data_IF_583187504138
#
_entry.id   IF_583187504138
#
_cell.length_a   1.000
_cell.length_b   1.000
_cell.length_c   1.000
_cell.angle_alpha   90.00
_cell.angle_beta   90.00
_cell.angle_gamma   90.00
#
_symmetry.space_group_name_H-M   'P 1'
#
loop_
_entity.id
_entity.type
_entity.pdbx_description
1 polymer ?
#
# COMPACT_ATOMS: atom_id res chain seq x y z
N UNK A 1 7.05 -12.07 -2.88
CA UNK A 1 6.40 -13.25 -2.63
C UNK A 1 6.13 -13.83 -1.49
N UNK A 2 7.22 -13.93 -0.86
CA UNK A 2 7.19 -14.50 0.84
C UNK A 2 6.19 -13.73 1.28
N UNK A 3 6.91 -12.74 1.58
CA UNK A 3 6.56 -11.89 2.64
C UNK A 3 4.59 -11.28 2.58
N UNK A 4 4.58 -11.25 0.87
CA UNK A 4 3.20 -11.08 0.29
C UNK A 4 2.20 -11.92 0.71
N UNK A 5 2.20 -13.11 0.85
CA UNK A 5 1.87 -14.01 1.45
C UNK A 5 1.37 -14.31 3.22
N UNK A 6 2.42 -13.84 3.47
CA UNK A 6 1.96 -13.95 4.92
C UNK A 6 1.64 -12.56 5.36
N UNK A 7 2.21 -11.22 4.56
CA UNK A 7 1.35 -9.96 5.58
C UNK A 7 -0.15 -10.24 4.60
N UNK A 8 -0.52 -10.51 3.81
CA UNK A 8 -1.83 -10.50 3.39
C UNK A 8 -2.75 -11.68 3.66
N UNK A 9 -2.14 -12.66 4.13
CA UNK A 9 -3.32 -14.31 4.50
C UNK A 9 -3.90 -14.67 3.22
N UNK A 10 -3.70 -13.77 1.91
CA UNK A 10 -4.78 -13.25 0.91
C UNK A 10 -4.50 -14.30 -0.51
N UNK A 11 -5.11 -15.14 -0.71
CA UNK A 11 -5.24 -15.89 -1.95
C UNK A 11 -5.06 -14.78 -2.93
N UNK A 12 -5.92 -13.59 -3.32
CA UNK A 12 -5.84 -12.74 -4.34
C UNK A 12 -4.77 -12.08 -4.55
N UNK A 13 -3.68 -12.32 -4.24
CA UNK A 13 -2.11 -11.60 -4.61
C UNK A 13 -0.90 -12.96 -5.06
N UNK A 14 -1.65 -13.58 -6.55
CA UNK A 14 -0.23 -14.07 -6.92
C UNK A 14 0.89 -13.69 -7.55
N UNK A 15 1.61 -14.33 -8.26
CA UNK A 15 2.99 -13.73 -8.74
C UNK A 15 2.47 -12.91 -10.12
N UNK A 16 1.75 -14.05 -11.07
CA UNK A 16 1.26 -12.97 -12.10
C UNK A 16 0.36 -12.11 -11.78
N UNK A 17 -0.35 -11.85 -10.54
CA UNK A 17 -1.13 -10.10 -10.89
C UNK A 17 0.25 -9.58 -9.64
N UNK A 18 0.97 -9.77 -9.12
CA UNK A 18 2.37 -8.73 -9.02
C UNK A 18 2.58 -8.11 -10.46
N UNK A 19 3.04 -9.39 -11.42
CA UNK A 19 3.71 -8.64 -12.51
C UNK A 19 2.62 -7.91 -13.12
N UNK A 20 1.54 -7.99 -12.86
CA UNK A 20 0.22 -7.38 -14.23
C UNK A 20 0.58 -5.71 -13.44
N UNK A 21 0.57 -5.21 -11.36
CA UNK A 21 1.02 -4.45 -10.94
C UNK A 21 2.24 -3.91 -11.61
N UNK A 22 3.37 -4.28 -11.51
CA UNK A 22 4.78 -4.07 -12.38
C UNK A 22 4.50 -3.34 -13.83
N UNK A 23 3.37 -4.46 -14.56
CA UNK A 23 3.53 -3.82 -15.92
C UNK A 23 2.59 -2.45 -16.13
N UNK A 24 1.90 -1.96 -15.13
CA UNK A 24 0.69 -0.78 -14.94
C UNK A 24 1.52 0.32 -15.08
N UNK A 25 0.99 1.56 -16.02
CA UNK A 25 1.82 2.57 -15.78
C UNK A 25 0.86 3.36 -14.40
N UNK A 26 1.44 3.86 -13.59
CA UNK A 26 3.12 4.46 -13.56
C UNK A 26 3.95 3.81 -12.65
N UNK A 27 3.57 2.41 -12.36
CA UNK A 27 4.68 1.52 -12.12
C UNK A 27 6.50 1.91 -11.75
N UNK A 28 6.83 2.02 -10.79
CA UNK A 28 8.83 2.66 -11.16
C UNK A 28 9.11 1.77 -9.95
N UNK A 29 9.53 0.32 -9.94
CA UNK A 29 10.32 -0.58 -8.92
C UNK A 29 11.29 0.03 -8.36
N UNK A 30 11.76 1.72 -8.75
CA UNK A 30 12.46 2.32 -7.72
C UNK A 30 12.63 3.28 -6.15
N UNK A 31 10.97 2.85 -6.64
CA UNK A 31 9.98 3.87 -5.47
C UNK A 31 9.57 2.53 -4.11
N UNK A 32 9.58 1.34 -5.09
CA UNK A 32 9.68 0.09 -4.00
C UNK A 32 10.20 0.00 -2.65
N UNK A 33 9.81 -0.12 -1.51
CA UNK A 33 10.40 -0.42 -0.15
C UNK A 33 10.30 -1.66 0.33
N UNK A 34 11.61 -2.63 0.88
CA UNK A 34 11.60 -3.45 1.71
C UNK A 34 12.55 -3.50 2.82
N UNK A 35 11.46 -4.49 4.35
CA UNK A 35 12.55 -4.53 5.11
C UNK A 35 12.69 -6.31 5.40
N UNK A 36 13.79 -6.36 5.44
CA UNK A 36 14.55 -7.71 4.99
C UNK A 36 15.10 -8.10 6.82
N UNK A 37 14.60 -9.63 7.16
CA UNK A 37 15.11 -9.61 8.61
C UNK A 37 16.66 -9.84 8.16
N UNK A 38 17.20 -10.76 9.83
CA UNK A 38 18.65 -10.72 9.56
C UNK A 38 19.08 -11.99 8.80
N UNK A 39 18.11 -13.00 8.67
CA UNK A 39 18.16 -14.23 7.88
C UNK A 39 17.68 -13.60 6.17
N UNK A 40 17.52 -12.44 5.74
CA UNK A 40 17.00 -12.43 4.62
C UNK A 40 16.04 -12.51 4.31
N UNK A 41 15.16 -12.76 5.17
CA UNK A 41 13.32 -13.09 4.58
C UNK A 41 12.76 -11.90 4.75
N UNK A 42 12.22 -11.43 3.50
CA UNK A 42 10.98 -10.03 3.54
C UNK A 42 10.33 -9.89 4.67
N UNK A 43 9.92 -8.97 5.71
CA UNK A 43 9.36 -9.07 6.76
C UNK A 43 8.22 -8.05 6.99
N UNK A 44 8.82 -6.64 5.71
CA UNK A 44 7.66 -5.53 5.32
C UNK A 44 7.63 -5.01 4.34
N UNK A 45 6.80 -4.51 3.54
CA UNK A 45 6.69 -3.77 1.99
C UNK A 45 5.85 -2.70 2.03
N UNK A 46 6.31 -1.86 0.88
CA UNK A 46 5.27 -0.46 0.55
C UNK A 46 6.11 -0.06 -0.97
N UNK A 47 4.79 0.11 -1.39
CA UNK A 47 4.62 -0.08 -2.93
C UNK A 47 4.28 1.35 -3.12
N UNK A 48 4.67 2.16 -4.27
CA UNK A 48 4.31 3.23 -4.36
C UNK A 48 4.37 3.44 -6.07
N UNK A 49 2.93 4.28 -6.41
CA UNK A 49 2.59 4.85 -7.72
C UNK A 49 2.86 6.70 -6.91
N UNK A 50 3.00 6.78 -8.64
CA UNK A 50 3.81 8.52 -8.31
C UNK A 50 3.36 8.93 -9.48
N UNK A 51 2.88 9.87 -9.43
CA UNK A 51 1.86 10.98 -10.42
C UNK A 51 2.59 12.51 -10.39
N UNK A 52 3.75 12.29 -11.04
CA UNK A 52 4.56 13.53 -12.05
C UNK A 52 4.19 14.19 -11.73
N UNK A 53 2.79 14.17 -12.76
CA UNK A 53 2.12 15.78 -13.41
C UNK A 53 1.31 16.44 -12.15
N UNK A 54 0.45 15.88 -10.91
CA UNK A 54 -0.10 16.51 -10.18
C UNK A 54 0.93 16.19 -8.46
N UNK A 55 2.12 15.36 -8.80
CA UNK A 55 2.99 15.75 -7.58
C UNK A 55 2.36 14.79 -6.39
N UNK A 56 1.40 14.03 -6.82
CA UNK A 56 0.71 13.07 -5.22
C UNK A 56 1.43 11.54 -5.74
N UNK A 57 1.83 11.20 -4.36
CA UNK A 57 2.14 9.43 -4.60
C UNK A 57 0.88 9.09 -3.68
N UNK A 58 0.70 7.19 -4.25
CA UNK A 58 -0.53 6.44 -3.63
C UNK A 58 0.51 5.71 -2.49
N UNK A 59 0.53 5.26 -2.06
CA UNK A 59 0.85 4.20 -0.75
C UNK A 59 0.33 3.07 -1.40
N UNK A 60 0.77 1.97 -1.56
CA UNK A 60 0.13 0.57 -2.15
C UNK A 60 0.70 -0.61 -2.14
N UNK A 61 0.29 -1.65 -2.21
CA UNK A 61 -0.29 -2.18 -0.84
C UNK A 61 1.21 -2.57 0.10
N UNK A 62 0.80 -2.14 1.29
CA UNK A 62 1.42 -2.21 2.28
C UNK A 62 1.52 -3.60 3.37
N UNK A 63 2.54 -4.31 3.46
CA UNK A 63 2.26 -5.70 4.46
C UNK A 63 3.05 -5.68 5.34
N UNK A 64 2.92 -6.17 6.16
CA UNK A 64 3.80 -6.62 7.27
C UNK A 64 3.46 -7.98 7.90
N UNK A 65 4.70 -9.00 8.05
CA UNK A 65 4.45 -10.33 8.47
C UNK A 65 3.84 -10.10 9.98
N UNK A 66 2.78 -10.58 10.06
CA UNK A 66 2.20 -10.56 11.89
C UNK A 66 2.79 -11.57 12.55
N UNK A 67 3.95 -11.71 12.36
CA UNK A 67 5.17 -12.46 13.27
C UNK A 67 6.01 -11.48 14.00
N UNK A 68 6.07 -10.34 13.34
CA UNK A 68 6.86 -8.77 13.26
C UNK A 68 6.32 -7.80 13.84
N UNK A 69 4.84 -8.21 14.36
CA UNK A 69 3.62 -7.24 14.98
C UNK A 69 4.36 -5.97 15.80
N UNK A 70 3.95 -5.05 16.07
CA UNK A 70 4.09 -4.11 17.35
C UNK A 70 5.91 -3.95 16.86
N UNK A 71 6.26 -4.32 16.16
CA UNK A 71 7.97 -3.68 16.19
C UNK A 71 8.17 -2.26 15.36
N UNK A 72 6.91 -1.88 14.80
CA UNK A 72 7.53 -0.24 14.37
C UNK A 72 7.61 -0.67 12.86
N UNK A 73 7.78 -1.66 12.30
CA UNK A 73 8.06 -1.86 11.13
C UNK A 73 7.46 -1.33 9.50
N UNK A 74 6.09 -1.46 9.91
CA UNK A 74 5.10 -0.87 8.95
C UNK A 74 5.37 0.92 9.32
N UNK A 75 5.32 1.17 10.16
CA UNK A 75 5.71 2.14 10.21
C UNK A 75 7.49 3.13 9.67
N UNK A 76 8.25 2.57 9.82
CA UNK A 76 9.34 2.23 8.85
C UNK A 76 9.52 2.49 7.67
N UNK A 77 8.53 1.03 7.30
CA UNK A 77 9.02 1.07 6.14
C UNK A 77 8.11 2.24 5.00
N UNK A 78 7.14 2.48 5.59
CA UNK A 78 5.91 3.99 5.15
C UNK A 78 6.77 4.81 5.14
N UNK A 79 7.65 5.23 6.25
CA UNK A 79 8.29 6.67 6.07
C UNK A 79 10.16 6.35 5.36
N UNK A 80 10.71 5.40 5.15
CA UNK A 80 11.08 5.15 3.82
C UNK A 80 10.28 5.72 2.34
N UNK A 81 9.00 4.86 1.93
CA UNK A 81 8.36 5.20 1.14
C UNK A 81 8.23 6.69 0.85
N UNK A 82 7.49 7.37 1.77
CA UNK A 82 7.38 8.71 2.23
C UNK A 82 8.91 9.60 1.85
N UNK A 83 10.32 9.21 2.50
CA UNK A 83 11.18 9.61 1.88
C UNK A 83 11.46 9.94 0.23
N UNK A 84 11.26 8.36 -0.44
CA UNK A 84 11.45 8.52 -1.69
C UNK A 84 10.30 9.13 -2.53
N UNK A 85 9.25 9.49 -1.63
CA UNK A 85 8.25 10.75 -2.59
C UNK A 85 8.81 11.99 -2.62
N UNK A 86 9.63 12.28 -1.39
CA UNK A 86 10.11 13.68 -1.22
C UNK A 86 11.30 14.06 -1.89
N UNK A 87 12.05 12.50 -2.36
CA UNK A 87 13.19 12.70 -3.44
C UNK A 87 12.81 13.28 -4.52
N UNK A 88 11.04 12.50 -5.21
CA UNK A 88 10.93 12.91 -6.31
C UNK A 88 9.88 14.17 -6.42
N UNK A 89 10.27 14.74 -5.41
CA UNK A 89 9.70 16.49 -5.12
C UNK A 89 7.84 16.23 -5.32
N UNK A 90 7.25 14.84 -4.71
CA UNK A 90 6.02 14.51 -4.01
C UNK A 90 5.44 15.98 -3.34
N UNK A 91 4.39 16.52 -3.50
CA UNK A 91 3.77 17.31 -2.79
C UNK A 91 2.67 16.77 -1.86
N UNK A 92 2.21 16.11 -1.97
CA UNK A 92 1.19 15.41 -1.26
C UNK A 92 1.42 13.69 -1.22
N UNK A 93 1.43 12.94 -0.50
CA UNK A 93 1.42 11.15 -0.25
C UNK A 93 -0.35 10.59 -0.06
N UNK A 94 -0.73 10.14 -0.78
CA UNK A 94 -2.20 9.33 0.01
C UNK A 94 -2.39 8.00 0.29
N UNK A 95 -3.19 7.75 1.50
CA UNK A 95 -3.18 6.33 1.57
C UNK A 95 -4.63 6.08 1.81
N UNK A 96 -5.16 4.85 0.79
CA UNK A 96 -6.52 4.60 0.89
C UNK A 96 -6.46 3.30 2.52
N UNK A 97 -7.63 3.59 3.31
CA UNK A 97 -7.86 2.93 4.40
C UNK A 97 -9.07 2.08 4.37
N UNK A 98 -9.18 1.13 4.83
CA UNK A 98 -10.49 0.36 4.76
C UNK A 98 -11.38 -0.13 5.85
N UNK A 99 -10.18 0.21 7.32
CA UNK A 99 -10.69 0.26 8.66
C UNK A 99 -10.18 0.91 9.70
N UNK A 100 -11.03 0.68 10.52
CA UNK A 100 -10.47 1.79 12.00
C UNK A 100 -9.50 1.79 12.13
N UNK A 101 -8.52 0.25 12.35
CA UNK A 101 -7.26 0.18 12.70
C UNK A 101 -6.04 1.02 12.19
N UNK A 102 -6.06 0.30 10.70
CA UNK A 102 -5.44 1.28 9.40
C UNK A 102 -5.58 2.38 9.50
N UNK A 103 -6.74 2.94 10.21
CA UNK A 103 -6.76 4.58 9.89
C UNK A 103 -5.78 5.23 11.25
N UNK A 104 -6.27 4.37 12.25
CA UNK A 104 -5.57 4.99 13.62
C UNK A 104 -3.83 4.59 13.12
N UNK A 105 -3.12 4.06 12.51
CA UNK A 105 -1.78 3.78 12.53
C UNK A 105 -1.23 4.47 11.13
N UNK A 106 -2.34 5.03 10.21
CA UNK A 106 -1.69 5.84 9.58
C UNK A 106 -2.30 7.21 9.83
N UNK A 107 -2.65 7.60 10.77
CA UNK A 107 -2.97 8.87 11.80
C UNK A 107 -1.35 9.20 12.43
N UNK A 108 -1.15 7.78 13.33
CA UNK A 108 0.12 8.22 13.97
C UNK A 108 1.49 7.88 12.85
N UNK A 109 1.34 7.70 11.62
CA UNK A 109 2.41 8.20 10.94
C UNK A 109 2.73 9.55 10.47
N UNK A 110 1.73 10.22 10.91
CA UNK A 110 1.30 11.45 9.87
C UNK A 110 0.63 11.90 9.10
N UNK A 111 -0.38 11.15 8.48
CA UNK A 111 -1.33 11.21 7.56
C UNK A 111 -2.30 12.08 8.31
N UNK A 112 -4.02 12.43 7.76
CA UNK A 112 -5.01 13.17 8.20
C UNK A 112 -6.39 12.58 7.28
N UNK A 113 -7.09 13.01 7.48
CA UNK A 113 -8.34 12.56 6.49
C UNK A 113 -8.45 13.88 5.59
N UNK A 114 -8.31 12.97 4.34
CA UNK A 114 -8.92 14.18 3.19
C UNK A 114 -9.99 13.71 2.48
N UNK A 115 -10.36 12.51 2.41
CA UNK A 115 -11.41 12.23 1.55
C UNK A 115 -11.68 10.88 1.87
N UNK A 116 -12.82 10.82 1.39
CA UNK A 116 -13.84 9.20 1.60
C UNK A 116 -14.24 8.34 0.73
N UNK A 117 -13.87 7.54 0.58
CA UNK A 117 -14.86 6.66 -0.60
C UNK A 117 -16.50 6.18 -0.35
N UNK A 118 -17.06 6.66 -1.03
CA UNK A 118 -17.90 5.50 -0.95
C UNK A 118 -19.01 4.88 -2.09
N UNK A 119 -19.17 3.72 -1.50
CA UNK A 119 -20.06 2.56 -2.47
C UNK A 119 -21.05 3.00 -2.35
N UNK A 120 -21.82 2.91 -3.80
CA UNK A 120 -23.28 3.00 -4.23
C UNK A 120 -23.26 1.69 -5.30
N UNK A 121 -24.50 0.59 -4.77
CA UNK A 121 -24.75 -0.64 -5.33
C UNK A 121 -25.89 -0.07 -6.04
N UNK A 122 -26.64 -0.18 -7.15
CA UNK A 122 -27.53 -0.44 -7.66
C UNK A 122 -28.14 -1.58 -7.66
N UNK A 123 -29.21 -1.85 -7.08
CA UNK A 123 -29.78 -3.69 -7.55
C UNK A 123 -30.90 -3.72 -9.10
N UNK A 124 -30.48 -4.45 -9.60
CA UNK A 124 -31.02 -5.00 -10.61
C UNK A 124 -32.68 -5.51 -10.02
N UNK A 125 -33.40 -4.88 -10.45
CA UNK A 125 -35.35 -5.57 -10.22
C UNK A 125 -35.18 -7.02 -11.40
N UNK A 126 -34.85 -7.86 -10.35
CA UNK A 126 -35.12 -9.22 -11.11
C UNK A 126 -36.08 -9.53 -11.66
N UNK A 127 -37.68 -8.56 -11.92
CA UNK A 127 -38.51 -8.62 -12.94
C UNK A 127 -38.58 -8.02 -14.27
N UNK A 128 -37.27 -7.55 -14.65
CA UNK A 128 -37.50 -7.49 -16.28
C UNK A 128 -37.18 -8.82 -17.23
N UNK A 129 -37.73 -9.33 -17.49
CA UNK A 129 -38.19 -10.17 -18.43
C UNK A 129 -38.86 -9.65 -19.77
#
# INVERSE_FOLDING_TARGET
>A
MAVHRAAFQSLRVTEESYLNVMNAYPYDSSLDWVIESPDGELIAFCLIWFDEVNKVGLLEPEGLDPRFWRMGLASSVCKLALNALIEKRAKTAIVVCTSPDTYEFYKSIGFEQFAQTKSFHRFKNPNNN
#
